data_IF_004219335923
#
_entry.id   IF_004219335923
#
_cell.length_a   1.000
_cell.length_b   1.000
_cell.length_c   1.000
_cell.angle_alpha   90.00
_cell.angle_beta   90.00
_cell.angle_gamma   90.00
#
_symmetry.space_group_name_H-M   'P 1'
#
loop_
_entity.id
_entity.type
_entity.pdbx_description
1 polymer ?
#
# COMPACT_ATOMS: atom_id res chain seq x y z
N UNK A 1 -15.06 -48.22 22.37
CA UNK A 1 -14.69 -46.76 23.60
C UNK A 1 -14.50 -45.34 23.25
N UNK A 2 -13.03 -45.14 22.57
CA UNK A 2 -12.34 -44.15 22.77
C UNK A 2 -13.08 -43.36 21.24
N UNK A 3 -13.42 -43.84 20.25
CA UNK A 3 -14.42 -42.96 19.13
C UNK A 3 -15.36 -42.76 19.51
N UNK A 4 -16.14 -42.87 20.65
CA UNK A 4 -17.34 -42.08 21.33
C UNK A 4 -17.08 -41.11 22.58
N UNK A 5 -15.90 -41.11 23.16
CA UNK A 5 -15.36 -40.19 24.40
C UNK A 5 -14.85 -39.16 23.17
N UNK A 6 -14.15 -39.16 21.96
CA UNK A 6 -13.50 -38.24 21.67
C UNK A 6 -14.63 -37.47 20.59
N UNK A 7 -16.11 -38.07 20.33
CA UNK A 7 -17.26 -37.53 19.56
C UNK A 7 -17.98 -36.64 20.81
N UNK A 8 -18.20 -36.97 22.36
CA UNK A 8 -18.77 -36.16 22.70
C UNK A 8 -17.98 -35.16 23.29
N UNK A 9 -16.34 -35.15 23.59
CA UNK A 9 -15.98 -33.77 23.82
C UNK A 9 -15.20 -33.23 22.45
N UNK A 10 -15.90 -33.65 21.98
CA UNK A 10 -15.62 -32.95 20.39
C UNK A 10 -17.11 -32.10 20.27
N UNK A 11 -18.16 -32.24 20.59
CA UNK A 11 -19.32 -31.61 20.39
C UNK A 11 -19.35 -30.63 21.45
N UNK A 12 -18.95 -31.01 23.06
CA UNK A 12 -18.41 -30.11 24.16
C UNK A 12 -17.62 -29.02 23.34
N UNK A 13 -16.61 -29.43 23.01
CA UNK A 13 -15.39 -28.46 22.62
C UNK A 13 -16.28 -26.99 22.09
N UNK A 14 -16.60 -27.58 20.98
CA UNK A 14 -17.18 -26.71 20.03
C UNK A 14 -18.41 -26.01 20.34
N UNK A 15 -19.31 -25.79 20.98
CA UNK A 15 -20.46 -26.22 21.26
C UNK A 15 -19.69 -24.98 22.47
N UNK A 16 -18.94 -25.28 23.50
CA UNK A 16 -18.61 -24.02 24.21
C UNK A 16 -17.67 -22.79 23.57
N UNK A 17 -17.17 -23.03 22.76
CA UNK A 17 -16.40 -22.18 21.69
C UNK A 17 -17.50 -21.22 21.02
N UNK A 18 -18.46 -21.90 20.81
CA UNK A 18 -19.82 -21.22 20.23
C UNK A 18 -20.23 -20.37 21.39
N UNK A 19 -20.34 -20.76 22.64
CA UNK A 19 -21.20 -20.08 23.75
C UNK A 19 -19.90 -18.53 23.86
N UNK A 20 -18.78 -18.93 24.03
CA UNK A 20 -17.63 -17.60 24.20
C UNK A 20 -18.06 -17.09 23.27
N UNK A 21 -18.69 -16.89 22.35
CA UNK A 21 -18.54 -16.10 20.90
C UNK A 21 -17.58 -16.84 19.76
N UNK A 22 -16.81 -17.79 19.51
CA UNK A 22 -16.07 -18.11 18.58
C UNK A 22 -17.00 -18.47 17.79
N UNK A 23 -17.71 -18.33 17.41
CA UNK A 23 -18.76 -18.84 16.20
C UNK A 23 -18.02 -19.79 14.83
N UNK A 24 -16.77 -18.85 14.61
CA UNK A 24 -16.58 -19.13 13.25
C UNK A 24 -15.27 -20.62 13.52
N UNK A 25 -15.33 -20.92 14.79
CA UNK A 25 -14.51 -22.15 14.73
C UNK A 25 -14.99 -23.48 14.91
N UNK A 26 -14.57 -24.52 14.54
CA UNK A 26 -15.12 -25.77 14.40
C UNK A 26 -14.18 -26.57 14.94
N UNK A 27 -14.28 -27.76 15.21
CA UNK A 27 -13.48 -28.97 16.09
C UNK A 27 -13.48 -30.30 14.92
N UNK A 28 -12.20 -31.00 14.54
CA UNK A 28 -12.11 -32.05 14.30
C UNK A 28 -11.76 -33.32 14.86
N UNK A 29 -11.95 -34.15 15.09
CA UNK A 29 -11.06 -35.37 15.38
C UNK A 29 -9.74 -35.84 14.41
N UNK A 30 -8.88 -36.09 15.25
CA UNK A 30 -7.45 -37.18 14.32
C UNK A 30 -7.30 -37.79 15.35
N UNK A 31 -7.41 -39.21 15.37
CA UNK A 31 -6.89 -40.08 16.31
C UNK A 31 -7.58 -39.82 17.38
N UNK A 32 -5.90 -39.07 18.55
CA UNK A 32 -6.25 -38.92 19.81
C UNK A 32 -6.34 -37.15 20.41
N UNK A 33 -6.30 -36.51 18.94
CA UNK A 33 -6.80 -35.27 18.96
C UNK A 33 -7.84 -34.68 18.40
N UNK A 34 -8.08 -33.24 19.33
CA UNK A 34 -9.31 -33.05 19.41
C UNK A 34 -8.49 -31.74 18.46
N UNK A 35 -9.04 -30.48 17.10
CA UNK A 35 -8.08 -30.05 16.31
C UNK A 35 -8.87 -28.51 16.19
N UNK A 36 -9.28 -28.10 16.69
CA UNK A 36 -9.95 -26.54 16.86
C UNK A 36 -9.16 -25.80 15.17
N UNK A 37 -9.97 -25.38 14.94
CA UNK A 37 -9.76 -24.80 13.72
C UNK A 37 -10.66 -23.71 13.25
N UNK A 38 -10.25 -22.72 12.36
CA UNK A 38 -11.37 -21.98 10.99
C UNK A 38 -11.52 -22.03 9.64
N UNK A 39 -12.34 -22.11 9.22
CA UNK A 39 -12.16 -21.78 7.58
C UNK A 39 -11.90 -20.20 7.09
N UNK A 40 -10.88 -20.25 6.42
CA UNK A 40 -10.55 -18.44 5.99
C UNK A 40 -10.41 -19.01 4.65
N UNK A 41 -11.00 -18.14 3.91
CA UNK A 41 -10.36 -18.22 2.64
C UNK A 41 -10.78 -19.43 1.86
N UNK A 42 -11.58 -20.37 2.17
CA UNK A 42 -11.50 -21.93 1.81
C UNK A 42 -10.15 -22.66 2.23
N UNK A 43 -9.70 -22.42 3.11
CA UNK A 43 -8.37 -23.08 3.19
C UNK A 43 -9.05 -23.24 5.48
N UNK A 44 -8.55 -24.54 6.01
CA UNK A 44 -8.46 -24.69 7.42
C UNK A 44 -7.48 -24.57 8.19
N UNK A 45 -7.60 -23.62 8.97
CA UNK A 45 -6.58 -23.10 9.58
C UNK A 45 -6.68 -23.30 10.89
N UNK A 46 -5.50 -24.54 11.35
CA UNK A 46 -5.86 -24.46 13.06
C UNK A 46 -5.48 -23.72 13.63
N UNK A 47 -6.06 -23.92 14.88
CA UNK A 47 -6.07 -22.60 15.90
C UNK A 47 -4.96 -23.17 17.49
N UNK A 48 -5.92 -24.59 17.62
CA UNK A 48 -5.13 -24.90 19.24
C UNK A 48 -5.74 -26.32 18.56
N UNK A 49 -4.96 -27.51 19.81
CA UNK A 49 -5.00 -28.84 19.43
C UNK A 49 -5.10 -29.25 21.01
N UNK A 50 -5.88 -30.04 21.45
CA UNK A 50 -6.36 -30.38 22.55
C UNK A 50 -5.93 -32.11 22.63
N UNK A 51 -4.58 -32.75 22.65
CA UNK A 51 -4.55 -34.01 22.70
C UNK A 51 -4.92 -35.13 23.76
N UNK A 52 -5.32 -35.70 23.53
CA UNK A 52 -6.19 -37.13 24.51
C UNK A 52 -4.80 -37.93 25.04
N UNK A 53 -4.45 -38.43 26.43
CA UNK A 53 -3.17 -38.89 26.87
C UNK A 53 -3.65 -39.92 27.61
N UNK A 54 -4.79 -40.15 28.66
CA UNK A 54 -5.50 -41.02 28.84
C UNK A 54 -7.36 -40.72 29.39
N UNK A 55 -8.08 -41.38 30.19
CA UNK A 55 -9.37 -41.19 29.73
C UNK A 55 -10.00 -40.13 30.08
N UNK A 56 -9.61 -39.10 31.36
CA UNK A 56 -9.57 -38.03 31.40
C UNK A 56 -9.03 -36.60 31.19
N UNK A 57 -7.91 -36.85 30.70
CA UNK A 57 -6.77 -36.27 30.68
C UNK A 57 -6.57 -35.51 29.24
N UNK A 58 -6.00 -34.63 28.98
CA UNK A 58 -5.95 -33.79 27.78
C UNK A 58 -4.40 -32.62 27.73
N UNK A 59 -3.72 -32.59 26.74
CA UNK A 59 -2.62 -31.77 26.84
C UNK A 59 -2.80 -30.55 25.60
N UNK A 60 -2.14 -29.38 26.00
CA UNK A 60 -3.11 -28.17 25.07
C UNK A 60 -1.65 -28.06 24.25
N UNK A 61 -1.82 -27.70 22.90
CA UNK A 61 -1.22 -26.89 21.87
C UNK A 61 -1.29 -25.96 21.34
N UNK A 62 -0.62 -24.87 20.72
CA UNK A 62 -1.61 -23.86 20.25
C UNK A 62 -0.71 -23.35 18.72
N UNK A 63 -1.81 -23.28 17.78
CA UNK A 63 -0.77 -22.99 16.58
C UNK A 63 0.03 -21.79 16.52
N UNK A 64 1.13 -21.58 16.09
CA UNK A 64 1.68 -20.42 16.04
C UNK A 64 1.38 -19.68 14.94
N UNK A 65 1.92 -18.34 14.35
CA UNK A 65 1.30 -17.91 13.13
C UNK A 65 1.84 -18.16 11.85
N UNK A 66 2.45 -19.33 11.91
CA UNK A 66 2.92 -20.26 10.55
C UNK A 66 1.83 -21.68 10.16
N UNK A 67 1.65 -21.83 11.18
CA UNK A 67 0.44 -22.87 11.42
C UNK A 67 1.60 -24.24 12.10
N UNK A 68 2.23 -24.16 12.47
CA UNK A 68 2.89 -24.86 13.01
C UNK A 68 2.26 -25.20 14.51
N UNK A 69 2.95 -26.31 14.93
CA UNK A 69 2.21 -26.50 16.69
C UNK A 69 3.21 -25.78 17.40
N UNK A 70 2.59 -25.03 18.84
CA UNK A 70 3.61 -25.01 19.59
C UNK A 70 3.40 -25.87 21.00
N UNK A 71 3.86 -26.37 22.17
CA UNK A 71 3.87 -27.05 22.85
C UNK A 71 3.56 -25.93 24.17
N UNK A 72 2.25 -26.35 24.70
CA UNK A 72 2.06 -25.38 26.14
C UNK A 72 2.57 -26.34 27.38
N UNK A 73 2.56 -25.83 28.51
CA UNK A 73 2.73 -26.42 29.87
C UNK A 73 1.24 -27.07 30.28
N UNK A 74 0.61 -26.72 29.67
CA UNK A 74 -1.16 -27.18 30.52
C UNK A 74 -1.89 -28.60 29.98
N UNK A 75 -1.98 -29.19 31.30
CA UNK A 75 -2.86 -30.24 30.91
C UNK A 75 -3.69 -30.50 32.03
N UNK A 76 -4.67 -31.24 32.16
CA UNK A 76 -6.15 -31.28 32.83
C UNK A 76 -6.73 -32.02 31.99
N UNK A 77 -7.94 -31.96 32.60
CA UNK A 77 -9.56 -32.59 32.23
C UNK A 77 -10.08 -31.36 31.12
N UNK A 78 -11.06 -32.18 30.25
CA UNK A 78 -11.37 -31.08 29.09
C UNK A 78 -12.21 -29.52 29.70
N UNK A 79 -13.11 -29.93 31.23
CA UNK A 79 -13.49 -28.48 31.80
C UNK A 79 -12.20 -27.69 32.48
N UNK A 80 -11.24 -27.76 32.67
CA UNK A 80 -10.05 -27.22 32.46
C UNK A 80 -8.98 -26.58 31.34
N UNK A 81 -9.27 -27.60 30.57
CA UNK A 81 -8.42 -26.50 29.20
C UNK A 81 -9.10 -25.58 28.49
N UNK A 82 -10.41 -25.94 29.05
CA UNK A 82 -11.51 -25.05 27.87
C UNK A 82 -11.08 -23.22 28.59
N UNK A 83 -11.42 -22.87 29.58
CA UNK A 83 -10.99 -21.63 30.15
C UNK A 83 -9.64 -21.63 29.88
N UNK A 84 -8.78 -22.18 30.19
CA UNK A 84 -7.12 -21.82 29.11
C UNK A 84 -7.18 -21.70 28.04
N UNK A 85 -7.87 -22.13 26.93
CA UNK A 85 -8.02 -22.29 25.84
C UNK A 85 -8.51 -21.05 25.39
N UNK A 86 -9.74 -20.43 26.01
CA UNK A 86 -11.28 -18.97 25.72
C UNK A 86 -10.02 -17.91 26.20
N UNK A 87 -9.55 -17.85 27.70
CA UNK A 87 -9.11 -16.64 28.52
C UNK A 87 -7.75 -16.54 28.44
N UNK A 88 -6.52 -17.53 28.34
CA UNK A 88 -5.06 -17.40 28.23
C UNK A 88 -4.73 -17.23 26.56
N UNK A 89 -5.53 -18.10 25.96
CA UNK A 89 -5.35 -17.72 24.43
C UNK A 89 -6.15 -17.40 23.49
N UNK A 90 -6.91 -16.21 23.97
CA UNK A 90 -8.25 -15.89 23.12
C UNK A 90 -7.43 -15.37 21.45
N UNK A 91 -6.49 -14.66 21.39
CA UNK A 91 -5.59 -14.66 20.19
C UNK A 91 -5.09 -15.63 19.10
N UNK A 92 -4.79 -16.87 19.95
CA UNK A 92 -4.87 -17.83 18.97
C UNK A 92 -6.42 -18.30 17.88
N UNK A 93 -7.00 -18.45 19.31
CA UNK A 93 -8.62 -18.29 18.74
C UNK A 93 -9.07 -17.75 17.59
N UNK A 94 -8.84 -16.43 17.37
CA UNK A 94 -9.72 -15.40 16.63
C UNK A 94 -9.22 -15.59 15.37
N UNK A 95 -10.06 -14.99 14.41
CA UNK A 95 -9.81 -15.23 12.88
C UNK A 95 -8.71 -14.48 12.37
N UNK A 96 -7.98 -14.57 11.24
CA UNK A 96 -6.66 -13.78 10.74
C UNK A 96 -7.18 -12.84 10.33
N UNK A 97 -7.45 -11.48 10.94
CA UNK A 97 -8.02 -10.57 9.85
C UNK A 97 -7.41 -9.62 9.31
N UNK A 98 -6.87 -9.76 8.02
CA UNK A 98 -6.54 -9.11 7.02
C UNK A 98 -6.65 -7.57 6.64
N UNK A 99 -5.78 -6.26 7.28
CA UNK A 99 -6.33 -4.81 7.03
C UNK A 99 -5.18 -4.65 5.79
N UNK A 100 -5.62 -3.25 4.96
CA UNK A 100 -4.77 -2.75 4.08
C UNK A 100 -4.61 -1.34 4.34
N UNK A 101 -3.50 -0.82 4.55
CA UNK A 101 -2.92 0.97 5.21
C UNK A 101 -2.63 1.15 3.64
N UNK A 102 -3.34 2.39 3.20
CA UNK A 102 -3.27 3.02 1.62
C UNK A 102 -2.72 3.87 2.72
N UNK A 103 -1.17 4.32 2.45
CA UNK A 103 -0.30 5.57 2.96
C UNK A 103 -0.01 6.58 1.80
N UNK A 104 -1.25 7.79 1.87
CA UNK A 104 -0.99 8.84 1.22
C UNK A 104 0.32 9.71 2.05
N UNK A 105 1.14 10.74 0.93
CA UNK A 105 1.57 11.87 1.83
C UNK A 105 1.01 13.10 2.31
N UNK A 106 0.03 13.55 2.17
CA UNK A 106 -1.56 14.65 2.54
C UNK A 106 -0.85 16.05 1.89
N UNK A 107 -1.73 16.93 1.82
CA UNK A 107 -1.64 18.20 0.87
C UNK A 107 -2.54 18.72 2.19
N UNK A 108 -2.30 20.39 2.37
CA UNK A 108 -2.65 21.28 2.88
C UNK A 108 -3.64 22.04 2.31
N UNK A 109 -3.94 21.75 0.62
CA UNK A 109 -5.02 21.95 -0.10
C UNK A 109 -5.76 20.71 0.00
N UNK A 110 -6.88 20.82 0.46
CA UNK A 110 -8.42 20.10 0.63
C UNK A 110 -8.30 19.52 -0.55
N UNK A 111 -9.03 20.02 -1.47
CA UNK A 111 -8.58 19.22 -2.53
C UNK A 111 -8.07 17.95 -3.31
N UNK A 112 -6.37 17.99 -2.80
CA UNK A 112 -5.55 16.96 -3.13
C UNK A 112 -5.68 15.67 -2.27
N UNK A 113 -6.38 16.20 -0.95
CA UNK A 113 -6.64 14.94 0.13
C UNK A 113 -7.98 14.02 -0.72
N UNK A 114 -8.80 14.88 -1.03
CA UNK A 114 -10.76 14.35 -1.59
C UNK A 114 -9.88 13.92 -3.14
N UNK A 115 -9.14 14.24 -3.83
CA UNK A 115 -8.62 13.54 -4.71
C UNK A 115 -8.05 11.76 -4.59
N UNK A 116 -7.14 12.11 -3.35
CA UNK A 116 -6.70 10.87 -2.97
C UNK A 116 -7.28 9.97 -2.54
N UNK A 117 -8.64 10.25 -1.37
CA UNK A 117 -9.29 9.50 -0.70
C UNK A 117 -10.66 8.86 -1.87
N UNK A 118 -10.67 9.47 -3.25
CA UNK A 118 -11.65 9.16 -4.10
C UNK A 118 -10.87 8.41 -4.80
N UNK A 119 -9.46 8.34 -5.39
CA UNK A 119 -8.38 7.08 -5.59
C UNK A 119 -8.75 6.13 -4.90
N UNK A 120 -8.66 6.00 -3.72
CA UNK A 120 -8.20 4.70 -2.72
C UNK A 120 -10.00 4.49 -2.99
N UNK A 121 -10.60 5.12 -2.84
CA UNK A 121 -12.15 4.61 -3.11
C UNK A 121 -12.35 3.62 -3.93
N UNK A 122 -11.89 4.05 -5.32
CA UNK A 122 -11.72 3.46 -6.53
C UNK A 122 -11.00 2.03 -6.37
N UNK A 123 -10.27 1.80 -5.54
CA UNK A 123 -8.89 0.86 -5.46
C UNK A 123 -9.90 -0.33 -4.84
N UNK A 124 -10.09 0.31 -3.85
CA UNK A 124 -10.86 -1.00 -2.32
C UNK A 124 -12.15 -1.70 -3.07
N UNK A 125 -12.97 -0.98 -4.21
CA UNK A 125 -13.88 -1.96 -4.60
C UNK A 125 -13.38 -3.02 -5.11
N UNK A 126 -11.83 -3.12 -5.39
CA UNK A 126 -11.25 -4.67 -5.92
C UNK A 126 -10.92 -5.49 -5.04
N UNK A 127 -11.11 -5.37 -3.98
CA UNK A 127 -10.55 -6.31 -2.96
C UNK A 127 -12.49 -6.59 -1.71
N UNK A 128 -12.19 -7.87 -1.68
CA UNK A 128 -13.30 -8.93 -0.62
C UNK A 128 -13.44 -7.55 0.48
N UNK A 129 -15.00 -7.37 0.73
CA UNK A 129 -15.63 -6.56 1.45
C UNK A 129 -15.16 -7.00 2.85
N UNK A 130 -15.01 -8.25 3.17
CA UNK A 130 -14.17 -8.39 4.94
C UNK A 130 -12.95 -8.19 5.14
N UNK A 131 -12.15 -7.26 4.24
CA UNK A 131 -11.00 -6.58 4.55
C UNK A 131 -11.18 -5.84 5.08
N UNK A 132 -10.61 -5.02 5.84
CA UNK A 132 -10.05 -4.11 6.61
C UNK A 132 -9.44 -2.92 5.42
N UNK A 133 -9.95 -2.22 5.35
CA UNK A 133 -9.36 -1.11 4.39
C UNK A 133 -9.43 0.74 5.12
N UNK A 134 -8.01 0.96 5.45
CA UNK A 134 -7.92 2.17 5.94
C UNK A 134 -7.10 3.33 5.22
N UNK A 135 -6.90 4.61 5.67
CA UNK A 135 -6.08 5.64 5.13
C UNK A 135 -5.04 5.77 5.92
N UNK A 136 -4.04 7.09 5.29
CA UNK A 136 -3.11 7.36 6.65
C UNK A 136 -2.05 8.37 5.59
N UNK A 137 -1.73 9.51 6.22
CA UNK A 137 -1.09 10.27 5.50
C UNK A 137 0.25 10.05 6.43
N UNK A 138 1.67 10.52 5.53
CA UNK A 138 2.55 10.94 5.95
C UNK A 138 2.85 12.12 6.83
N UNK A 139 2.17 13.15 6.51
CA UNK A 139 2.17 14.42 7.16
C UNK A 139 0.79 15.18 6.45
N UNK A 140 1.15 16.61 7.13
CA UNK A 140 0.22 17.65 7.16
C UNK A 140 -1.26 17.50 7.21
N UNK A 141 -1.38 16.33 7.33
CA UNK A 141 -3.04 15.88 7.91
C UNK A 141 -3.15 14.61 8.11
N UNK A 142 -4.75 14.61 8.80
CA UNK A 142 -5.00 13.06 9.51
C UNK A 142 -5.95 12.50 8.72
N UNK A 143 -6.01 11.03 8.96
CA UNK A 143 -5.30 10.31 10.02
C UNK A 143 -3.70 10.02 9.66
N UNK A 144 -2.83 10.25 10.90
CA UNK A 144 -1.14 9.77 10.58
C UNK A 144 -1.34 7.94 10.65
N UNK A 145 -0.42 7.45 10.29
CA UNK A 145 0.07 6.19 9.94
C UNK A 145 -0.11 5.97 11.19
N UNK A 146 0.13 6.32 12.74
CA UNK A 146 0.07 5.53 13.71
C UNK A 146 -1.53 5.32 13.94
N UNK A 147 -2.17 6.36 13.44
CA UNK A 147 -3.75 6.42 13.71
C UNK A 147 -4.58 5.36 12.91
N UNK A 148 -4.04 5.40 11.76
CA UNK A 148 -4.64 4.42 10.43
C UNK A 148 -4.18 3.03 11.26
N UNK A 149 -3.03 2.67 11.50
CA UNK A 149 -2.79 1.52 12.39
C UNK A 149 -3.48 0.85 13.26
N UNK A 150 -3.46 1.99 14.28
CA UNK A 150 -4.84 1.87 15.72
C UNK A 150 -6.26 1.50 15.05
N UNK A 151 -6.31 2.15 13.92
CA UNK A 151 -8.25 1.67 13.60
C UNK A 151 -8.17 0.16 13.19
N UNK A 152 -7.20 0.24 12.27
CA UNK A 152 -7.12 -1.16 11.73
C UNK A 152 -7.23 -2.43 12.81
N UNK A 153 -5.90 -2.14 13.52
CA UNK A 153 -6.52 -2.81 15.34
C UNK A 153 -7.13 -3.21 15.55
N UNK A 154 -8.35 -2.00 16.44
CA UNK A 154 -9.62 -1.40 16.76
C UNK A 154 -10.54 -2.17 16.20
N UNK A 155 -10.59 -2.40 14.67
CA UNK A 155 -11.47 -3.18 14.18
C UNK A 155 -10.90 -5.05 13.83
N UNK A 156 -10.01 -5.30 14.55
CA UNK A 156 -9.55 -6.75 14.79
C UNK A 156 -8.61 -7.23 13.93
N UNK A 157 -8.08 -6.19 13.06
CA UNK A 157 -6.51 -6.62 12.34
C UNK A 157 -5.50 -7.36 13.13
N UNK A 158 -5.07 -8.47 12.85
CA UNK A 158 -3.97 -8.81 13.05
C UNK A 158 -3.09 -9.53 12.21
N UNK A 159 -3.17 -9.04 11.04
CA UNK A 159 -2.41 -8.50 9.56
C UNK A 159 -2.61 -7.46 9.66
N UNK A 160 -1.37 -6.24 9.15
CA UNK A 160 -1.84 -5.04 7.86
C UNK A 160 -0.86 -5.07 6.93
N UNK A 161 -0.87 -4.76 5.84
CA UNK A 161 -0.33 -4.68 4.58
C UNK A 161 -0.49 -2.88 4.41
N UNK A 162 0.94 -2.32 4.58
CA UNK A 162 0.94 -0.82 4.43
C UNK A 162 1.31 -0.49 3.17
N UNK A 163 0.53 0.22 2.50
CA UNK A 163 0.87 0.29 0.80
C UNK A 163 1.16 1.95 0.60
N UNK A 164 2.47 2.42 0.35
CA UNK A 164 2.74 3.48 -0.41
C UNK A 164 2.04 3.95 -1.55
N UNK A 165 1.25 4.88 -1.21
CA UNK A 165 0.48 5.51 -2.66
C UNK A 165 1.29 6.29 -3.03
N UNK A 166 2.43 6.43 -3.45
CA UNK A 166 3.82 7.34 -3.86
C UNK A 166 4.19 6.89 -4.77
N UNK A 167 4.70 7.70 -5.96
CA UNK A 167 4.93 7.57 -7.67
C UNK A 167 6.62 7.28 -7.45
N UNK A 168 7.20 7.65 -6.34
CA UNK A 168 9.30 7.23 -6.48
C UNK A 168 9.24 7.06 -5.18
N UNK A 169 10.05 5.88 -4.74
CA UNK A 169 11.05 5.74 -3.71
C UNK A 169 11.86 6.72 -3.29
N UNK A 170 11.45 7.66 -2.73
CA UNK A 170 12.63 8.87 -1.78
C UNK A 170 12.42 8.61 -0.50
N UNK A 171 12.95 9.62 0.52
CA UNK A 171 13.52 9.69 1.79
C UNK A 171 11.78 9.04 2.68
N UNK A 172 10.65 9.59 2.38
CA UNK A 172 9.38 9.46 2.99
C UNK A 172 9.44 7.52 3.14
N UNK A 173 9.27 6.87 1.90
CA UNK A 173 9.32 5.58 1.72
C UNK A 173 10.21 5.10 2.21
N UNK A 174 11.27 5.50 2.26
CA UNK A 174 12.97 4.77 2.67
C UNK A 174 12.65 4.84 4.47
N UNK A 175 12.22 5.46 5.01
CA UNK A 175 12.71 6.26 6.00
C UNK A 175 11.79 6.54 7.23
N UNK A 176 10.97 7.43 6.71
CA UNK A 176 9.54 7.69 7.52
C UNK A 176 8.67 6.54 7.68
N UNK A 177 8.33 6.27 6.66
CA UNK A 177 6.76 5.36 7.22
C UNK A 177 7.78 4.06 7.75
N UNK A 178 9.13 3.40 7.50
CA UNK A 178 9.35 2.55 7.98
C UNK A 178 9.31 2.59 9.80
N UNK A 179 9.87 3.96 10.06
CA UNK A 179 10.10 4.39 11.46
C UNK A 179 8.73 4.35 11.96
N UNK A 180 7.55 4.56 11.50
CA UNK A 180 6.46 4.59 12.12
C UNK A 180 5.87 2.89 12.29
N UNK A 181 6.45 2.16 11.04
CA UNK A 181 5.54 0.75 11.14
C UNK A 181 6.57 -0.14 12.17
N UNK A 182 8.57 0.51 12.27
CA UNK A 182 8.51 0.18 13.26
C UNK A 182 8.74 0.55 15.26
N UNK A 183 7.89 1.71 15.28
CA UNK A 183 7.31 2.31 16.13
C UNK A 183 5.64 0.91 16.58
N UNK A 184 5.33 1.04 15.76
CA UNK A 184 4.30 0.01 16.20
C UNK A 184 4.45 -1.24 16.12
N UNK A 185 5.37 -1.53 15.62
CA UNK A 185 5.86 -2.93 16.10
C UNK A 185 6.17 -3.35 17.42
N UNK A 186 6.89 -2.20 18.13
CA UNK A 186 7.01 -2.08 19.59
C UNK A 186 5.77 -1.96 20.16
N UNK A 187 4.76 -1.68 19.72
CA UNK A 187 3.16 -1.18 20.40
C UNK A 187 2.85 -2.08 20.17
N UNK A 188 2.29 -3.19 19.53
CA UNK A 188 1.45 -4.18 18.74
C UNK A 188 2.73 -5.57 18.31
N UNK A 189 3.31 -6.26 18.98
CA UNK A 189 3.94 -7.13 19.10
C UNK A 189 3.13 -8.49 18.01
N UNK A 190 2.09 -8.53 18.18
CA UNK A 190 1.34 -9.48 17.70
C UNK A 190 0.48 -9.24 16.99
N UNK A 191 0.96 -8.25 16.08
CA UNK A 191 0.15 -7.78 14.80
C UNK A 191 1.09 -7.65 13.72
N UNK A 192 1.38 -8.62 12.53
CA UNK A 192 2.27 -8.66 11.71
C UNK A 192 1.92 -7.26 10.83
N UNK A 193 2.64 -7.16 10.21
CA UNK A 193 2.80 -6.01 8.86
C UNK A 193 3.64 -5.92 8.04
N UNK A 194 3.08 -6.10 6.91
CA UNK A 194 4.14 -5.79 5.18
C UNK A 194 4.25 -4.57 5.26
N UNK A 195 5.10 -4.44 4.11
CA UNK A 195 5.37 -2.97 3.34
C UNK A 195 5.54 -3.15 1.94
N UNK A 196 4.77 -2.91 1.38
CA UNK A 196 4.67 -2.62 -0.31
C UNK A 196 5.59 -1.48 -0.75
N UNK A 197 5.60 -1.46 -2.11
CA UNK A 197 6.99 -0.61 -2.74
C UNK A 197 5.54 0.55 -3.18
N UNK A 198 6.37 1.35 -3.46
CA UNK A 198 6.02 2.64 -4.10
C UNK A 198 5.63 2.24 -5.51
N UNK A 199 4.91 2.85 -6.37
CA UNK A 199 5.04 2.47 -7.79
C UNK A 199 5.72 2.76 -8.84
N UNK A 200 6.71 3.18 -8.88
CA UNK A 200 8.27 3.34 -9.11
C UNK A 200 8.33 3.58 -10.70
N UNK A 201 9.13 3.65 -11.71
CA UNK A 201 9.18 3.24 -12.87
C UNK A 201 8.52 1.99 -13.56
N UNK A 202 6.92 2.49 -13.81
CA UNK A 202 6.27 1.05 -14.28
C UNK A 202 6.06 1.64 -15.92
N UNK A 203 5.83 1.05 -16.73
CA UNK A 203 5.75 1.11 -17.91
C UNK A 203 3.83 1.98 -18.40
N UNK A 204 3.22 1.35 -17.26
CA UNK A 204 1.66 2.00 -16.97
C UNK A 204 1.87 3.32 -16.68
N UNK A 205 2.39 4.08 -15.36
CA UNK A 205 2.64 5.07 -14.91
C UNK A 205 3.25 6.11 -15.87
N UNK A 206 3.82 5.51 -17.05
CA UNK A 206 4.68 6.29 -17.73
C UNK A 206 3.73 6.62 -19.14
N UNK A 207 2.79 5.33 -19.51
CA UNK A 207 2.06 5.05 -20.14
C UNK A 207 0.91 6.79 -20.00
N UNK A 208 0.33 6.80 -18.36
CA UNK A 208 -0.36 8.06 -18.02
C UNK A 208 0.32 9.04 -18.50
N UNK A 209 1.64 9.14 -17.85
CA UNK A 209 2.46 10.37 -18.58
C UNK A 209 2.21 11.16 -19.64
N UNK A 210 2.56 9.81 -20.64
CA UNK A 210 2.31 10.31 -21.98
C UNK A 210 0.40 10.64 -22.23
N UNK A 211 -0.14 10.35 -21.57
CA UNK A 211 -1.66 10.42 -22.44
C UNK A 211 -1.77 11.55 -22.11
N UNK A 212 -1.03 12.32 -20.37
CA UNK A 212 -1.46 13.65 -20.11
C UNK A 212 -0.88 14.76 -21.55
N UNK A 213 0.38 14.05 -21.73
CA UNK A 213 1.24 14.90 -22.75
C UNK A 213 -0.02 15.15 -24.46
N UNK A 214 -0.36 14.05 -24.44
CA UNK A 214 -1.02 13.69 -25.93
C UNK A 214 -2.43 14.39 -25.69
N UNK A 215 -3.39 14.43 -24.39
CA UNK A 215 -4.40 15.04 -24.28
C UNK A 215 -4.17 16.88 -24.47
N UNK A 216 -2.57 17.20 -24.03
CA UNK A 216 -2.32 18.37 -24.24
C UNK A 216 -2.20 18.55 -25.85
N UNK A 217 -2.23 18.05 -26.38
CA UNK A 217 -2.08 18.06 -27.74
C UNK A 217 -0.67 18.17 -28.18
N UNK A 218 0.25 17.23 -27.97
CA UNK A 218 1.48 17.15 -28.07
C UNK A 218 1.15 15.47 -28.99
N UNK A 219 1.65 15.31 -30.16
CA UNK A 219 1.38 14.09 -31.15
C UNK A 219 2.41 13.17 -30.56
N UNK A 220 1.47 11.55 -30.55
CA UNK A 220 2.28 10.64 -30.52
C UNK A 220 3.81 10.21 -31.25
N UNK A 221 4.66 9.67 -30.81
CA UNK A 221 5.59 9.28 -32.05
C UNK A 221 5.13 8.16 -32.79
N UNK A 222 5.05 8.38 -34.38
CA UNK A 222 4.92 7.34 -35.30
C UNK A 222 6.51 6.95 -35.76
N UNK A 223 5.88 5.19 -36.60
CA UNK A 223 6.86 5.30 -36.84
C UNK A 223 7.81 5.38 -38.31
N UNK A 224 8.92 5.83 -38.70
CA UNK A 224 9.27 7.03 -39.38
C UNK A 224 8.75 8.22 -39.70
N UNK A 225 8.88 9.19 -38.35
CA UNK A 225 8.00 10.33 -38.42
C UNK A 225 8.68 10.88 -37.66
N UNK A 226 9.23 12.11 -38.21
CA UNK A 226 10.47 13.04 -37.40
C UNK A 226 9.99 14.01 -36.41
N UNK A 227 10.62 14.19 -35.37
CA UNK A 227 10.04 14.56 -33.97
C UNK A 227 9.51 16.51 -34.31
N UNK A 228 9.28 16.43 -33.46
CA UNK A 228 8.67 18.06 -33.49
C UNK A 228 9.63 18.97 -33.03
N UNK A 229 9.54 20.41 -33.37
CA UNK A 229 10.43 21.22 -32.35
C UNK A 229 9.84 21.50 -31.23
N UNK A 230 9.79 20.81 -30.25
CA UNK A 230 9.70 21.18 -29.05
C UNK A 230 9.79 20.65 -27.45
N UNK A 231 9.58 20.93 -26.72
CA UNK A 231 10.35 20.39 -25.51
C UNK A 231 9.53 19.96 -24.30
N UNK A 232 9.51 18.82 -24.24
CA UNK A 232 8.68 18.19 -22.69
C UNK A 232 9.45 18.74 -21.28
N UNK A 233 9.22 19.53 -20.37
CA UNK A 233 9.60 19.85 -19.55
C UNK A 233 9.07 18.89 -18.41
N UNK A 234 9.21 17.71 -17.46
CA UNK A 234 9.17 16.60 -16.81
C UNK A 234 9.20 17.52 -15.17
N UNK A 235 8.10 17.93 -15.05
CA UNK A 235 8.51 18.57 -13.36
C UNK A 235 8.06 17.87 -12.55
N UNK A 236 9.00 17.23 -11.70
CA UNK A 236 9.16 16.42 -10.50
C UNK A 236 8.97 17.05 -9.32
N UNK A 237 8.48 16.04 -8.49
CA UNK A 237 8.46 17.21 -6.66
C UNK A 237 10.01 17.43 -6.27
N UNK A 238 11.06 16.60 -6.62
CA UNK A 238 12.51 16.68 -6.06
C UNK A 238 12.18 15.96 -4.75
N UNK A 239 13.61 15.39 -4.32
CA UNK A 239 13.93 14.96 -3.21
C UNK A 239 15.24 15.34 -2.73
N UNK A 240 15.61 15.27 -1.92
CA UNK A 240 17.59 15.60 -1.12
C UNK A 240 18.06 14.08 -1.55
N UNK A 241 17.48 13.10 -1.42
CA UNK A 241 17.62 11.57 -1.89
C UNK A 241 17.99 11.55 -3.22
N UNK A 242 19.22 11.62 -4.00
CA UNK A 242 19.59 11.51 -5.08
C UNK A 242 19.16 10.48 -6.13
N UNK A 243 18.11 9.58 -5.56
CA UNK A 243 17.96 8.22 -6.26
C UNK A 243 16.52 8.45 -7.01
N UNK A 244 15.76 9.67 -5.95
CA UNK A 244 14.66 10.55 -7.01
C UNK A 244 14.49 11.20 -8.10
N UNK A 245 15.73 12.03 -8.23
CA UNK A 245 16.13 12.85 -8.88
C UNK A 245 16.92 12.11 -10.49
N UNK A 246 17.49 10.91 -10.04
CA UNK A 246 17.86 9.67 -10.97
C UNK A 246 16.37 9.10 -11.69
N UNK A 247 15.45 8.71 -10.95
CA UNK A 247 14.35 7.98 -11.55
C UNK A 247 13.57 8.86 -12.71
N UNK A 248 13.33 10.21 -12.22
CA UNK A 248 12.90 11.54 -12.39
C UNK A 248 13.52 11.18 -14.08
N UNK A 249 14.80 11.47 -14.04
CA UNK A 249 15.61 11.69 -15.00
C UNK A 249 15.76 10.22 -16.28
N UNK A 250 15.25 8.86 -15.53
CA UNK A 250 15.22 7.96 -16.49
C UNK A 250 13.57 7.73 -17.05
N UNK A 251 12.96 8.28 -16.17
CA UNK A 251 11.55 8.67 -16.20
C UNK A 251 11.47 9.61 -17.85
N UNK A 252 12.08 10.83 -17.99
CA UNK A 252 11.97 11.66 -19.02
C UNK A 252 12.51 10.70 -20.07
N UNK A 253 13.31 9.89 -20.16
CA UNK A 253 13.88 9.12 -21.25
C UNK A 253 13.05 8.36 -22.27
N UNK A 254 12.27 7.69 -20.74
CA UNK A 254 11.17 6.62 -20.92
C UNK A 254 9.72 7.48 -21.89
N UNK A 255 9.78 8.92 -21.84
CA UNK A 255 8.63 9.61 -22.17
C UNK A 255 9.25 9.96 -23.61
N UNK A 256 10.67 10.49 -23.78
CA UNK A 256 11.44 10.71 -24.98
C UNK A 256 11.24 9.64 -25.90
N UNK A 257 11.16 8.64 -25.89
CA UNK A 257 10.86 7.27 -26.83
C UNK A 257 9.48 7.20 -26.92
N UNK A 258 8.20 7.92 -26.48
CA UNK A 258 7.18 7.65 -26.63
C UNK A 258 6.20 8.89 -27.56
N UNK A 259 6.93 9.77 -27.47
CA UNK A 259 6.02 10.85 -27.80
C UNK A 259 7.10 12.04 -28.82
N UNK A 260 6.66 12.51 -29.65
CA UNK A 260 6.76 12.77 -31.01
C UNK A 260 7.42 14.24 -30.88
N UNK A 261 8.57 14.90 -29.70
CA UNK A 261 8.81 15.85 -29.13
C UNK A 261 10.57 15.58 -29.49
N UNK A 262 11.40 16.84 -29.94
CA UNK A 262 12.70 16.35 -30.15
C UNK A 262 13.66 16.83 -28.66
N UNK A 263 12.99 17.16 -27.94
CA UNK A 263 13.68 17.40 -26.44
C UNK A 263 12.66 17.07 -25.48
N UNK A 264 13.53 16.34 -24.24
CA UNK A 264 12.36 16.12 -22.82
C UNK A 264 13.85 16.43 -21.81
N UNK A 265 13.62 17.71 -20.90
CA UNK A 265 14.18 18.39 -20.29
C UNK A 265 13.18 18.00 -18.64
N UNK A 266 14.16 18.03 -17.83
CA UNK A 266 13.42 17.77 -16.01
C UNK A 266 13.55 18.94 -15.18
N UNK A 267 13.14 19.36 -14.32
CA UNK A 267 12.78 20.41 -13.33
C UNK A 267 12.16 19.88 -12.01
N UNK A 268 12.67 20.44 -10.81
CA UNK A 268 12.43 20.11 -9.88
C UNK A 268 11.29 21.41 -9.21
N UNK A 269 10.28 21.00 -8.33
CA UNK A 269 9.24 21.63 -7.80
C UNK A 269 9.84 22.11 -5.99
N UNK A 270 11.02 21.65 -5.38
CA UNK A 270 11.74 21.70 -4.10
C UNK A 270 12.71 20.44 -3.94
N UNK A 271 13.55 20.34 -2.96
CA UNK A 271 14.84 19.97 -2.44
C UNK A 271 15.71 19.47 -2.92
N UNK A 272 15.92 19.88 -4.89
CA UNK A 272 17.03 19.32 -5.42
C UNK A 272 17.24 20.70 -7.19
N UNK A 273 18.11 20.45 -7.41
CA UNK A 273 17.87 20.99 -8.72
C UNK A 273 18.14 20.40 -9.76
N UNK A 274 18.03 20.96 -11.11
CA UNK A 274 17.31 22.49 -11.26
C UNK A 274 15.97 22.46 -10.81
N UNK A 275 15.81 23.57 -10.33
CA UNK A 275 14.59 23.97 -9.94
C UNK A 275 13.81 24.40 -10.95
N UNK A 276 12.24 24.43 -11.06
CA UNK A 276 11.47 24.69 -12.21
C UNK A 276 11.87 25.96 -12.83
N UNK A 277 12.42 27.17 -12.10
CA UNK A 277 12.67 28.47 -12.73
C UNK A 277 14.36 28.31 -13.27
N UNK A 278 14.76 27.65 -13.10
CA UNK A 278 16.32 27.24 -14.09
C UNK A 278 15.84 26.27 -15.44
N UNK A 279 14.40 24.91 -14.69
CA UNK A 279 14.21 24.65 -15.72
C UNK A 279 13.86 25.09 -17.05
N UNK A 280 12.51 26.06 -17.16
CA UNK A 280 11.71 27.25 -17.52
C UNK A 280 12.96 28.10 -18.40
N UNK A 281 13.92 28.91 -17.68
CA UNK A 281 14.81 29.46 -18.05
C UNK A 281 16.21 28.65 -18.87
N UNK A 282 16.19 27.34 -18.97
CA UNK A 282 16.40 26.55 -20.24
C UNK A 282 16.56 26.54 -20.83
N UNK A 283 14.58 26.25 -20.91
CA UNK A 283 14.08 26.02 -22.61
C UNK A 283 14.03 27.00 -23.20
N UNK A 284 13.83 28.52 -22.37
CA UNK A 284 13.75 29.51 -23.25
C UNK A 284 15.12 30.21 -23.54
N UNK A 285 16.47 29.83 -23.63
CA UNK A 285 17.84 29.86 -24.04
C UNK A 285 18.17 28.86 -24.99
N UNK A 286 17.22 27.73 -25.00
CA UNK A 286 17.19 26.71 -25.88
C UNK A 286 16.62 27.30 -27.35
N UNK A 287 15.85 28.60 -27.15
CA UNK A 287 14.54 28.46 -27.96
C UNK A 287 13.71 28.17 -28.71
N UNK A 288 13.69 27.44 -27.36
CA UNK A 288 12.28 26.11 -27.74
C UNK A 288 11.16 26.98 -28.53
N UNK A 289 10.23 26.62 -29.07
CA UNK A 289 8.82 27.50 -29.45
C UNK A 289 7.89 26.82 -28.98
N UNK A 290 7.99 25.51 -28.52
CA UNK A 290 7.00 24.91 -27.67
C UNK A 290 7.42 24.20 -26.23
N UNK A 291 6.91 24.63 -25.71
CA UNK A 291 7.31 23.99 -24.46
C UNK A 291 5.97 23.37 -23.16
N UNK A 292 5.65 21.70 -23.52
CA UNK A 292 5.32 21.21 -22.39
C UNK A 292 5.45 20.74 -21.48
N UNK A 293 4.55 21.44 -20.69
CA UNK A 293 5.12 20.79 -19.11
C UNK A 293 3.92 20.28 -18.75
N UNK A 294 5.07 18.98 -17.67
CA UNK A 294 4.17 18.11 -17.25
C UNK A 294 4.29 17.94 -15.73
N UNK A 295 3.78 17.84 -15.00
CA UNK A 295 3.56 17.91 -13.93
C UNK A 295 3.60 16.76 -13.17
N UNK A 296 4.94 16.00 -13.06
CA UNK A 296 4.83 14.22 -12.38
C UNK A 296 4.39 14.17 -10.92
N UNK A 297 3.47 14.43 -10.57
CA UNK A 297 2.31 14.40 -9.40
C UNK A 297 1.44 13.84 -9.63
N UNK A 298 1.00 13.04 -8.62
CA UNK A 298 -0.46 12.06 -8.09
C UNK A 298 -1.67 13.11 -7.99
N UNK A 299 -1.74 13.93 -7.93
CA UNK A 299 -2.55 14.78 -7.14
C UNK A 299 -2.21 16.63 -7.13
N UNK A 300 -3.44 17.30 -7.18
CA UNK A 300 -3.13 19.08 -7.03
C UNK A 300 -2.78 19.29 -5.38
N UNK A 301 -2.21 20.28 -5.17
CA UNK A 301 -1.88 20.85 -4.08
C UNK A 301 -1.44 22.63 -4.41
N UNK A 302 -0.39 22.98 -3.52
CA UNK A 302 0.22 23.92 -2.95
C UNK A 302 1.21 23.92 -4.43
N UNK A 303 1.80 22.92 -4.40
CA UNK A 303 3.32 22.98 -5.36
C UNK A 303 2.63 22.91 -6.69
N UNK A 304 1.15 22.33 -6.94
CA UNK A 304 0.49 22.72 -8.68
C UNK A 304 -0.02 24.21 -8.52
N UNK A 305 -0.66 25.32 -7.85
CA UNK A 305 -0.94 26.09 -7.72
C UNK A 305 0.51 26.99 -7.94
N UNK A 306 1.66 26.68 -7.36
CA UNK A 306 2.85 27.52 -7.32
C UNK A 306 3.24 27.46 -9.12
N UNK A 307 3.56 26.19 -9.67
CA UNK A 307 3.87 25.92 -10.84
C UNK A 307 3.09 26.59 -12.12
N UNK A 308 1.56 26.55 -11.68
CA UNK A 308 0.51 27.53 -12.35
C UNK A 308 0.73 29.10 -12.49
N UNK A 309 0.92 29.82 -11.21
CA UNK A 309 1.50 31.09 -11.38
C UNK A 309 3.01 30.77 -12.17
N UNK A 310 3.74 30.28 -11.80
CA UNK A 310 4.90 30.76 -12.77
C UNK A 310 5.09 30.66 -14.27
N UNK A 311 4.27 30.02 -14.43
CA UNK A 311 3.67 29.58 -16.26
C UNK A 311 3.17 30.96 -16.69
N UNK A 312 2.26 31.51 -15.89
CA UNK A 312 0.91 32.65 -16.05
C UNK A 312 1.90 33.59 -16.20
N UNK A 313 3.29 34.32 -14.77
CA UNK A 313 3.90 34.63 -14.86
C UNK A 313 4.41 35.24 -16.24
N UNK A 314 4.89 34.07 -17.33
CA UNK A 314 5.69 34.31 -17.94
C UNK A 314 4.87 34.35 -19.63
N UNK A 315 3.62 33.73 -19.54
CA UNK A 315 2.67 34.26 -20.82
C UNK A 315 2.84 35.77 -21.77
N UNK A 316 2.96 35.75 -22.39
CA UNK A 316 3.87 37.00 -23.52
C UNK A 316 4.91 37.63 -23.35
N UNK A 317 5.63 37.18 -22.15
CA UNK A 317 7.02 37.60 -21.82
C UNK A 317 8.05 36.51 -22.96
N UNK A 318 8.20 36.04 -23.36
CA UNK A 318 9.11 35.43 -23.91
C UNK A 318 8.30 34.60 -25.15
N UNK A 319 9.20 34.10 -26.20
CA UNK A 319 8.70 33.58 -27.81
C UNK A 319 8.36 32.13 -27.18
N UNK A 320 8.53 31.43 -26.17
CA UNK A 320 8.09 30.16 -25.57
C UNK A 320 7.12 30.23 -25.35
N UNK A 321 5.89 28.91 -25.84
CA UNK A 321 4.53 29.00 -25.41
C UNK A 321 4.44 27.63 -24.65
N UNK A 322 4.14 27.82 -23.53
CA UNK A 322 3.89 27.19 -22.54
C UNK A 322 2.66 26.49 -23.09
N UNK A 323 2.41 25.04 -22.68
CA UNK A 323 1.28 24.19 -22.46
C UNK A 323 1.49 23.60 -21.39
N UNK A 324 0.81 23.44 -20.21
CA UNK A 324 0.79 23.06 -19.39
C UNK A 324 -0.17 21.52 -19.31
N UNK A 325 0.42 20.51 -19.22
CA UNK A 325 -0.20 19.42 -19.27
C UNK A 325 -0.77 19.13 -17.89
N UNK A 326 -2.29 18.06 -17.85
CA UNK A 326 -2.81 18.14 -15.97
C UNK A 326 -1.73 16.58 -15.82
N UNK A 327 -1.98 16.84 -14.34
CA UNK A 327 -1.18 16.16 -13.37
C UNK A 327 -1.32 14.61 -13.88
N UNK A 328 -0.95 13.16 -13.00
CA UNK A 328 -1.24 12.11 -13.41
C UNK A 328 -2.64 11.19 -13.06
N UNK A 329 -2.96 12.20 -11.81
CA UNK A 329 -4.63 12.03 -11.13
C UNK A 329 -4.63 10.42 -11.02
N UNK A 330 -6.15 10.52 -10.85
CA UNK A 330 -6.57 8.71 -10.91
C UNK A 330 -7.10 7.95 -11.76
N UNK A 331 -6.12 7.79 -12.55
CA UNK A 331 -5.76 7.27 -13.94
C UNK A 331 -6.37 5.74 -14.00
N UNK A 332 -6.94 5.34 -14.29
CA UNK A 332 -6.94 3.25 -13.92
C UNK A 332 -5.64 2.42 -14.64
N UNK A 333 -4.68 3.17 -15.04
CA UNK A 333 -3.07 2.77 -15.19
C UNK A 333 -2.61 2.67 -13.88
N UNK A 334 -3.20 3.63 -13.32
CA UNK A 334 -1.84 3.57 -12.22
C UNK A 334 -3.18 2.83 -10.76
N UNK A 335 -4.60 2.94 -11.01
CA UNK A 335 -5.11 1.86 -10.04
C UNK A 335 -4.68 0.47 -10.27
N UNK A 336 -4.28 0.06 -11.79
CA UNK A 336 -3.96 -0.90 -11.88
C UNK A 336 -2.13 -1.47 -10.89
N UNK A 337 -2.08 -0.35 -11.39
CA UNK A 337 -0.14 -0.41 -10.41
C UNK A 337 -0.68 -0.33 -9.23
N UNK A 338 -1.51 0.10 -8.36
CA UNK A 338 -1.33 0.30 -7.19
C UNK A 338 -1.78 -1.02 -6.86
N UNK A 339 -3.02 -1.83 -7.16
CA UNK A 339 -3.31 -3.01 -7.05
C UNK A 339 -2.52 -4.25 -7.11
N UNK A 340 -1.30 -3.76 -7.84
CA UNK A 340 -0.46 -4.97 -7.93
C UNK A 340 0.89 -4.84 -6.40
N UNK A 341 0.69 -3.67 -6.79
CA UNK A 341 1.62 -2.84 -4.86
C UNK A 341 0.82 -3.73 -3.59
N UNK A 342 -0.58 -3.31 -3.84
CA UNK A 342 -1.51 -3.63 -2.62
C UNK A 342 -0.98 -5.50 -2.78
N UNK A 343 -1.29 -5.94 -3.80
CA UNK A 343 -1.57 -7.56 -4.02
C UNK A 343 0.40 -8.19 -3.32
N UNK A 344 1.19 -7.30 -3.79
CA UNK A 344 2.61 -7.67 -3.49
C UNK A 344 3.10 -7.34 -1.84
N UNK A 345 2.04 -6.40 -1.26
CA UNK A 345 2.41 -6.29 0.67
C UNK A 345 1.90 -6.91 1.00
N UNK A 346 0.80 -7.30 0.53
CA UNK A 346 -0.44 -8.82 0.85
C UNK A 346 0.41 -10.38 1.01
N UNK A 347 0.69 -10.30 -0.09
CA UNK A 347 1.50 -11.76 -0.05
C UNK A 347 3.39 -11.81 0.63
N UNK A 348 3.34 -10.84 1.06
CA UNK A 348 4.51 -10.14 1.77
C UNK A 348 5.92 -10.31 0.54
N UNK A 349 5.30 -10.23 -0.63
CA UNK A 349 6.57 -10.32 -1.46
C UNK A 349 7.46 -8.58 -1.42
N UNK A 350 6.70 -7.60 -0.50
CA UNK A 350 7.37 -6.40 -0.55
C UNK A 350 8.17 -6.80 0.75
N UNK A 351 9.41 -6.20 0.73
CA UNK A 351 10.94 -6.14 0.84
C UNK A 351 10.98 -5.53 2.70
N UNK A 352 11.31 -6.56 3.41
CA UNK A 352 11.65 -6.68 4.76
C UNK A 352 13.26 -5.52 4.85
N UNK A 353 12.56 -4.23 4.82
CA UNK A 353 13.31 -2.86 5.18
C UNK A 353 14.61 -2.96 4.82
N UNK A 354 14.70 -2.71 3.59
CA UNK A 354 16.20 -2.63 2.88
C UNK A 354 16.12 -1.34 1.54
#
# INVERSE_FOLDING_TARGET
MVQRIMSASKIMLENTLHECGFTHLNVRTHGSHLIIYSEEDGVKVNRARVTRFNTQMYELYISNHRGEWETTHFSGSMAEMLPIITEQFPHTLKRTLQAILYVGHGSRVKEGNEQFEMFIDAVKKHYKTEMIQEIAYIELVSPTITEGIKACIEQGATKIAVVPVLLLSASHAKVDIPRELERAKETYPNVKMSYGKPFGIEDDVIDVAVSRLLDAGLPKLKKDQEREDCTVLVVGRGSSDGNQPSDVAKIARLIYERVACNNVETCFLAATTPTVEQGLAKVEKLEAPRVYVLPYLLFTGVLMEELEEMLREREGKTNTRYTLCDFLGSDNGLSGVLSRRTEEALNEEGSAYA
#
